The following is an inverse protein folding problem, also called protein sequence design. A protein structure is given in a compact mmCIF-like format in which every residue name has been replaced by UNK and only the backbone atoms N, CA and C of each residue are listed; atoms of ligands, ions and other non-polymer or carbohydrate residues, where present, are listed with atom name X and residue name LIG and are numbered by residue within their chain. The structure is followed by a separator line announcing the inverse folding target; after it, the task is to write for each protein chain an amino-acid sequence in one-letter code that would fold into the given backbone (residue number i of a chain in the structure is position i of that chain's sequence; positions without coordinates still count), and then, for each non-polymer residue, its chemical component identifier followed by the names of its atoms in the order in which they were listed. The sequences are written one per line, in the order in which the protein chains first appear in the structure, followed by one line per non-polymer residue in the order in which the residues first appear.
data_IF_995891108794
#
_entry.id   IF_995891108794
#
_cell.length_a   1.000
_cell.length_b   1.000
_cell.length_c   1.000
_cell.angle_alpha   90.00
_cell.angle_beta   90.00
_cell.angle_gamma   90.00
#
_symmetry.space_group_name_H-M   'P 1'
#
loop_
_entity.id
_entity.type
_entity.pdbx_description
1 polymer ?
#
# COMPACT_ATOMS: atom_id res chain seq x y z
N UNK A 1 -0.37 -18.50 20.27
CA UNK A 1 0.12 -18.40 18.76
C UNK A 1 1.25 -17.81 19.47
N UNK A 2 2.24 -17.38 18.84
CA UNK A 2 3.48 -16.58 18.89
C UNK A 2 3.38 -14.82 18.62
N UNK A 3 2.52 -14.51 17.64
CA UNK A 3 2.00 -13.35 17.13
C UNK A 3 1.24 -12.96 18.82
N UNK A 4 0.29 -13.60 19.46
CA UNK A 4 -0.36 -13.01 20.47
C UNK A 4 0.87 -12.55 21.71
N UNK A 5 1.66 -13.60 21.76
CA UNK A 5 2.90 -13.43 22.91
C UNK A 5 3.39 -12.02 22.46
N UNK A 6 4.05 -12.09 20.95
CA UNK A 6 4.49 -11.02 20.87
C UNK A 6 3.77 -9.50 20.84
N UNK A 7 2.53 -9.62 20.56
CA UNK A 7 1.48 -8.09 20.76
C UNK A 7 1.62 -7.85 21.90
N UNK A 8 1.16 -8.89 23.66
CA UNK A 8 1.62 -8.58 24.84
C UNK A 8 2.73 -8.19 25.29
N UNK A 9 3.89 -8.72 24.90
CA UNK A 9 5.25 -8.13 25.04
C UNK A 9 5.34 -6.24 23.92
N UNK A 10 4.28 -6.02 23.14
CA UNK A 10 4.96 -4.62 22.00
C UNK A 10 6.21 -4.91 21.46
N UNK A 11 6.44 -6.20 20.94
CA UNK A 11 7.42 -6.55 19.76
C UNK A 11 6.62 -6.08 18.32
N UNK A 12 6.18 -4.91 18.16
CA UNK A 12 5.30 -4.46 17.18
C UNK A 12 6.65 -4.44 15.82
N UNK A 13 8.23 -3.88 16.16
CA UNK A 13 8.48 -3.77 14.87
C UNK A 13 9.05 -5.28 14.51
N UNK A 14 9.12 -6.32 15.16
CA UNK A 14 9.23 -7.35 14.58
C UNK A 14 8.01 -8.62 14.14
N UNK A 15 7.04 -7.76 14.12
CA UNK A 15 5.93 -8.33 14.14
C UNK A 15 5.47 -7.89 12.34
N UNK A 16 5.77 -6.39 12.96
CA UNK A 16 5.54 -5.66 11.66
C UNK A 16 6.58 -5.92 10.05
N UNK A 17 8.16 -6.59 11.10
CA UNK A 17 8.77 -6.75 9.92
C UNK A 17 8.28 -8.23 9.47
N UNK A 18 7.81 -9.35 10.01
CA UNK A 18 7.05 -10.50 9.74
C UNK A 18 6.37 -10.32 8.41
N UNK A 19 5.52 -9.34 8.90
CA UNK A 19 4.23 -8.83 7.28
C UNK A 19 5.36 -8.41 6.47
N UNK A 20 6.12 -7.01 6.59
CA UNK A 20 6.42 -6.84 4.78
C UNK A 20 7.49 -7.73 4.55
N UNK A 21 7.75 -8.84 5.16
CA UNK A 21 8.85 -9.97 4.87
C UNK A 21 7.91 -11.12 4.54
N UNK A 22 6.82 -10.94 3.92
CA UNK A 22 5.88 -11.55 3.47
C UNK A 22 5.61 -13.13 3.79
N UNK A 23 6.30 -13.16 5.33
CA UNK A 23 6.18 -14.37 5.80
C UNK A 23 4.96 -15.55 6.09
N UNK A 24 3.67 -14.81 6.02
CA UNK A 24 2.27 -14.65 6.51
C UNK A 24 2.04 -14.47 5.44
N UNK A 25 0.22 -14.75 5.36
CA UNK A 25 -0.50 -14.49 4.32
C UNK A 25 -1.22 -13.45 5.39
N UNK A 26 -1.75 -12.23 4.54
CA UNK A 26 -2.86 -10.50 5.39
C UNK A 26 -3.46 -11.22 5.92
N UNK A 27 -4.44 -12.05 5.61
CA UNK A 27 -5.28 -12.18 6.54
C UNK A 27 -4.89 -13.10 8.47
N UNK A 28 -3.82 -13.81 8.45
CA UNK A 28 -3.25 -14.51 9.59
C UNK A 28 -2.25 -13.46 10.18
N UNK A 29 -1.68 -12.67 9.45
CA UNK A 29 -1.09 -11.37 10.31
C UNK A 29 -1.24 -9.69 10.44
N UNK A 30 -1.21 -9.49 9.03
CA UNK A 30 -1.29 -8.44 8.56
C UNK A 30 -2.54 -7.60 9.20
N UNK A 31 -3.82 -8.04 8.83
CA UNK A 31 -4.84 -7.92 9.14
C UNK A 31 -5.69 -7.96 10.58
N UNK A 32 -5.24 -8.62 11.53
CA UNK A 32 -5.16 -8.95 13.25
C UNK A 32 -4.30 -7.80 14.02
N UNK A 33 -3.36 -7.41 13.41
CA UNK A 33 -2.04 -6.60 13.71
C UNK A 33 -2.52 -5.29 12.82
N UNK A 34 -3.22 -5.07 12.20
CA UNK A 34 -3.35 -3.06 12.04
C UNK A 34 -5.06 -2.90 12.53
N UNK A 35 -5.77 -4.38 13.17
CA UNK A 35 -6.69 -4.00 14.04
C UNK A 35 -6.41 -3.86 15.49
N UNK A 36 -5.77 -4.36 15.58
CA UNK A 36 -4.86 -4.27 17.17
C UNK A 36 -4.43 -2.63 17.21
N UNK A 37 -3.71 -2.07 16.55
CA UNK A 37 -3.38 -0.93 16.18
C UNK A 37 -4.41 0.28 16.21
N UNK A 38 -5.52 -0.13 15.86
CA UNK A 38 -6.94 0.62 15.53
C UNK A 38 -7.28 0.49 17.19
N UNK A 39 -7.49 -0.17 17.53
CA UNK A 39 -8.12 -0.52 18.37
C UNK A 39 -6.96 -0.54 19.93
N UNK A 40 -6.00 0.10 20.01
CA UNK A 40 -5.10 0.87 21.08
C UNK A 40 -4.77 1.84 20.44
N UNK A 41 -4.97 2.52 19.30
CA UNK A 41 -4.89 3.94 18.88
C UNK A 41 -3.15 4.52 18.83
N UNK A 42 -2.72 2.79 18.18
CA UNK A 42 -1.52 3.32 18.02
C UNK A 42 -1.43 3.85 16.33
N UNK A 43 -1.05 5.05 16.53
CA UNK A 43 -0.75 5.67 14.85
C UNK A 43 0.58 5.17 14.49
N UNK A 44 1.40 5.30 14.41
CA UNK A 44 2.84 5.69 14.24
C UNK A 44 3.00 3.93 13.36
N UNK A 45 2.53 3.01 14.75
CA UNK A 45 2.70 1.31 14.19
C UNK A 45 1.83 1.08 12.88
N UNK A 46 -0.11 1.74 12.72
CA UNK A 46 -0.41 1.17 12.04
C UNK A 46 0.21 2.16 10.59
N UNK A 47 0.75 3.09 11.29
CA UNK A 47 1.64 3.80 9.65
C UNK A 47 2.87 2.99 9.09
N UNK A 48 3.68 2.39 10.06
CA UNK A 48 4.53 1.87 9.72
C UNK A 48 4.51 0.87 9.22
N UNK A 49 3.20 -0.08 9.99
CA UNK A 49 2.71 -1.12 8.82
C UNK A 49 2.00 -1.07 7.13
N UNK A 50 1.63 0.22 7.35
CA UNK A 50 0.56 0.39 6.00
C UNK A 50 1.76 1.07 5.17
N UNK A 51 2.09 1.90 5.43
CA UNK A 51 2.81 2.99 4.45
C UNK A 51 4.10 2.24 3.61
N UNK A 52 4.44 0.78 3.94
CA UNK A 52 5.83 0.61 3.33
C UNK A 52 5.05 -0.28 2.33
N UNK A 53 3.61 -1.11 2.29
CA UNK A 53 3.14 -2.07 1.16
C UNK A 53 2.63 -0.80 0.17
N UNK A 54 2.09 -0.46 0.81
CA UNK A 54 1.57 1.56 -0.52
C UNK A 54 2.65 1.82 -1.01
N UNK A 55 4.09 2.49 -0.63
CA UNK A 55 4.93 2.48 -0.99
C UNK A 55 5.58 1.63 -2.24
N UNK A 56 5.61 0.53 -1.70
CA UNK A 56 6.39 -0.64 -2.20
C UNK A 56 5.67 -1.37 -3.77
N UNK A 57 4.07 -0.91 -3.78
CA UNK A 57 3.16 -0.97 -5.24
C UNK A 57 3.22 0.09 -5.42
N UNK A 58 2.76 1.29 -5.11
CA UNK A 58 2.80 2.67 -5.58
C UNK A 58 4.56 3.29 -6.55
N UNK A 59 5.51 2.46 -5.58
CA UNK A 59 6.90 2.37 -6.34
C UNK A 59 6.82 1.50 -7.77
N UNK A 60 6.34 0.37 -7.57
CA UNK A 60 6.59 -0.46 -8.85
C UNK A 60 5.13 -0.06 -9.78
N UNK A 61 4.20 0.48 -9.77
CA UNK A 61 3.23 1.46 -10.58
C UNK A 61 3.85 2.28 -11.68
N UNK A 62 4.93 3.44 -10.77
CA UNK A 62 5.91 4.49 -11.21
C UNK A 62 6.72 3.68 -12.03
N UNK A 63 7.56 3.18 -11.78
CA UNK A 63 8.10 1.73 -12.52
C UNK A 63 7.87 1.73 -14.21
N UNK A 64 6.61 0.97 -13.87
CA UNK A 64 5.65 0.45 -15.29
C UNK A 64 5.48 1.71 -16.14
N UNK A 65 4.93 2.77 -15.74
CA UNK A 65 4.20 3.69 -16.02
C UNK A 65 5.32 4.28 -16.91
N UNK A 66 6.84 4.33 -15.99
CA UNK A 66 7.95 4.99 -17.04
C UNK A 66 8.63 4.18 -17.85
N UNK A 67 8.59 2.87 -18.22
CA UNK A 67 9.10 2.11 -18.52
C UNK A 67 8.09 2.10 -19.97
N UNK A 68 6.54 2.34 -20.12
CA UNK A 68 5.83 2.16 -20.83
C UNK A 68 6.19 3.33 -21.76
N UNK A 69 6.12 4.94 -20.77
CA UNK A 69 5.87 5.76 -21.57
C UNK A 69 7.71 6.00 -22.46
N UNK A 70 8.48 5.23 -21.77
CA UNK A 70 9.84 5.09 -22.45
C UNK A 70 9.60 4.52 -24.19
N UNK A 71 9.39 3.47 -23.90
CA UNK A 71 9.05 2.70 -25.20
C UNK A 71 7.84 3.17 -26.65
N UNK A 72 6.54 3.94 -25.81
CA UNK A 72 5.52 4.37 -26.56
C UNK A 72 5.04 5.51 -26.59
N UNK A 73 6.36 6.32 -25.92
CA UNK A 73 5.94 7.91 -25.82
C UNK A 73 5.04 8.55 -24.88
N UNK A 74 3.78 7.75 -24.73
CA UNK A 74 2.63 8.13 -24.43
C UNK A 74 1.77 7.05 -23.72
N UNK A 75 1.13 7.06 -22.37
CA UNK A 75 0.28 6.16 -21.59
C UNK A 75 -0.96 6.36 -22.00
N UNK A 76 -2.00 5.16 -22.79
CA UNK A 76 -3.66 5.08 -22.74
C UNK A 76 -3.63 4.51 -21.36
N UNK A 77 -4.23 5.84 -20.44
CA UNK A 77 -4.96 5.03 -19.59
C UNK A 77 -6.03 5.02 -19.48
N UNK A 78 -6.91 5.55 -20.61
CA UNK A 78 -8.35 4.63 -20.45
C UNK A 78 -7.85 3.26 -21.25
N UNK A 79 -7.35 2.65 -21.55
CA UNK A 79 -6.95 1.45 -22.08
C UNK A 79 -6.65 0.60 -20.28
N UNK A 80 -5.25 0.89 -19.72
CA UNK A 80 -5.51 0.42 -18.31
C UNK A 80 -6.19 0.46 -17.76
N UNK A 81 -7.70 1.57 -17.81
CA UNK A 81 -8.49 1.33 -16.59
C UNK A 81 -9.62 0.34 -17.34
N UNK A 82 -9.10 0.03 -18.38
CA UNK A 82 -10.80 -1.04 -19.12
C UNK A 82 -10.19 -2.65 -18.60
N UNK A 83 -8.62 -2.50 -18.55
CA UNK A 83 -8.15 -4.08 -18.02
C UNK A 83 -8.57 -4.80 -17.03
N UNK A 84 -9.24 -5.80 -17.25
CA UNK A 84 -9.92 -6.61 -16.68
C UNK A 84 -8.49 -7.36 -15.52
N UNK A 85 -8.10 -7.22 -14.50
CA UNK A 85 -6.87 -7.14 -13.75
C UNK A 85 -7.17 -8.46 -13.35
N UNK A 86 -7.96 -9.25 -13.45
CA UNK A 86 -7.65 -10.44 -12.23
C UNK A 86 -8.23 -11.55 -13.79
N UNK A 87 -8.34 -11.65 -14.94
CA UNK A 87 -8.64 -12.09 -16.04
C UNK A 87 -6.86 -12.22 -16.51
N UNK A 88 -6.68 -10.77 -16.78
CA UNK A 88 -5.17 -10.85 -16.60
C UNK A 88 -4.00 -11.48 -15.98
N UNK A 89 -4.41 -11.05 -14.84
CA UNK A 89 -3.58 -11.95 -13.87
C UNK A 89 -3.57 -13.44 -14.06
N UNK A 90 -4.42 -13.75 -14.10
CA UNK A 90 -5.18 -15.66 -14.46
C UNK A 90 -4.09 -15.74 -15.82
N UNK A 91 -3.95 -15.26 -16.32
CA UNK A 91 -3.24 -15.43 -18.06
C UNK A 91 -1.88 -15.73 -17.92
N UNK A 92 -1.60 -15.59 -19.07
CA UNK A 92 0.22 -16.26 -19.02
C UNK A 92 0.76 -15.30 -19.74
N UNK A 93 -0.21 -14.16 -20.81
CA UNK A 93 0.22 -13.21 -21.66
C UNK A 93 0.65 -11.97 -21.08
N UNK A 94 1.98 -11.49 -21.01
CA UNK A 94 2.43 -10.42 -20.42
C UNK A 94 1.89 -9.48 -21.48
N UNK A 95 1.78 -8.15 -20.74
CA UNK A 95 1.28 -6.88 -21.18
C UNK A 95 1.88 -5.81 -20.41
N UNK A 96 2.73 -4.87 -20.83
CA UNK A 96 2.94 -3.97 -20.12
C UNK A 96 1.69 -3.30 -19.45
N UNK A 97 0.84 -2.90 -20.14
CA UNK A 97 -0.82 -1.79 -19.53
C UNK A 97 -0.74 -3.24 -18.78
N UNK A 98 -1.28 -4.30 -18.96
CA UNK A 98 -1.61 -5.30 -17.99
C UNK A 98 -1.05 -5.15 -16.69
N UNK A 99 0.26 -5.01 -16.76
CA UNK A 99 1.19 -4.69 -15.16
C UNK A 99 1.05 -3.46 -14.86
N UNK A 100 0.65 -2.21 -15.64
CA UNK A 100 0.11 -1.16 -14.94
C UNK A 100 -1.38 -1.19 -14.56
N UNK A 101 -2.22 -1.75 -15.16
CA UNK A 101 -3.12 -2.06 -14.26
C UNK A 101 -3.01 -2.90 -13.05
N UNK A 102 -2.20 -3.93 -13.31
CA UNK A 102 -2.22 -4.99 -11.58
C UNK A 102 -1.79 -4.12 -10.21
N UNK A 103 -0.52 -3.03 -11.13
CA UNK A 103 0.12 -2.66 -9.88
C UNK A 103 -0.94 -1.18 -9.04
N UNK A 104 -1.71 -0.92 -10.19
CA UNK A 104 -2.49 0.60 -9.97
C UNK A 104 -4.23 -0.39 -9.36
N UNK A 105 -4.66 -1.61 -9.34
CA UNK A 105 -5.08 -2.10 -8.63
C UNK A 105 -4.61 -2.54 -7.22
N UNK A 106 -3.63 -2.98 -7.44
CA UNK A 106 -2.89 -3.44 -5.58
C UNK A 106 -2.67 -2.09 -5.09
N UNK A 107 -2.19 -1.27 -5.31
CA UNK A 107 -1.94 -0.01 -4.76
C UNK A 107 -3.37 0.88 -4.10
N UNK A 108 -4.43 0.91 -5.26
CA UNK A 108 -5.71 0.64 -4.63
C UNK A 108 -6.49 0.31 -3.65
N UNK A 109 -5.95 -1.29 -3.55
CA UNK A 109 -6.88 -1.58 -2.56
C UNK A 109 -5.77 -1.90 -1.64
N UNK A 110 -4.66 -1.44 -1.16
CA UNK A 110 -3.74 -1.19 0.07
C UNK A 110 -4.16 0.36 0.67
N UNK A 111 -4.62 1.10 -0.27
CA UNK A 111 -4.54 2.35 0.08
C UNK A 111 -5.88 2.83 0.33
N UNK A 112 -7.24 2.25 0.24
CA UNK A 112 -8.61 1.47 0.57
C UNK A 112 -8.59 1.18 1.42
N UNK A 113 -7.99 0.11 2.12
CA UNK A 113 -7.77 -0.58 3.44
C UNK A 113 -7.40 0.49 4.43
N UNK A 114 -6.11 1.18 3.68
CA UNK A 114 -5.51 2.17 5.39
C UNK A 114 -6.21 3.34 5.16
N UNK A 115 -7.19 3.77 4.89
CA UNK A 115 -8.22 4.91 4.76
C UNK A 115 -9.16 4.19 5.20
N UNK A 116 -9.53 3.33 5.34
CA UNK A 116 -10.93 2.39 6.17
C UNK A 116 -10.24 2.52 7.88
N UNK A 117 -8.82 2.14 8.45
CA UNK A 117 -7.95 1.93 9.55
C UNK A 117 -8.03 3.58 9.78
N UNK A 118 -7.79 4.52 9.01
CA UNK A 118 -7.67 6.12 9.21
C UNK A 118 -8.97 6.61 10.32
N UNK A 119 -9.76 6.18 9.19
CA UNK A 119 -11.05 6.37 10.03
C UNK A 119 -11.68 6.16 11.25
N UNK A 120 -11.18 4.79 11.51
CA UNK A 120 -11.34 4.18 12.83
C UNK A 120 -10.49 4.56 13.37
N UNK A 121 -9.01 5.47 13.27
CA UNK A 121 -8.30 4.92 14.26
C UNK A 121 -8.29 7.15 14.80
N UNK A 122 -9.68 7.94 14.17
CA UNK A 122 -9.50 9.17 13.91
C UNK A 122 -8.27 9.67 13.80
N UNK A 123 -7.53 9.44 12.67
CA UNK A 123 -6.23 10.32 12.19
C UNK A 123 -6.43 11.49 12.10
N UNK A 124 -5.09 12.13 12.22
CA UNK A 124 -5.32 13.82 11.89
C UNK A 124 -5.62 14.25 10.17
N UNK A 125 -6.63 14.67 10.44
CA UNK A 125 -7.26 15.54 9.37
C UNK A 125 -6.71 15.43 7.88
N UNK A 126 -5.06 16.27 8.60
CA UNK A 126 -4.57 16.90 7.04
C UNK A 126 -3.96 15.60 6.67
N UNK A 127 -3.04 14.71 7.26
CA UNK A 127 -2.84 12.96 7.25
C UNK A 127 -3.68 12.53 6.14
N UNK A 128 -4.91 12.35 6.67
CA UNK A 128 -5.97 11.88 6.11
C UNK A 128 -6.64 12.03 4.51
N UNK A 129 -6.51 13.72 4.71
CA UNK A 129 -6.31 13.96 3.11
C UNK A 129 -5.39 13.93 2.18
N UNK A 130 -4.03 14.21 2.84
CA UNK A 130 -2.52 13.71 2.09
C UNK A 130 -2.69 12.14 1.62
N UNK A 131 -3.18 11.28 2.24
CA UNK A 131 -3.59 9.66 2.01
C UNK A 131 -4.72 9.49 0.65
N UNK A 132 -6.01 10.52 0.70
CA UNK A 132 -6.72 10.53 -0.01
C UNK A 132 -6.86 11.26 -1.10
N UNK A 133 -5.64 12.23 -0.93
CA UNK A 133 -5.17 12.80 -2.54
C UNK A 133 -4.01 11.74 -3.06
N UNK A 134 -3.49 11.43 -2.79
CA UNK A 134 -2.65 9.98 -2.95
C UNK A 134 -3.73 8.69 -3.88
N UNK A 135 -4.63 8.52 -2.95
CA UNK A 135 -5.89 7.63 -3.79
C UNK A 135 -6.00 8.15 -5.03
N UNK A 136 -6.68 9.29 -5.28
CA UNK A 136 -6.99 9.86 -6.52
C UNK A 136 -6.34 10.37 -7.53
N UNK A 137 -4.76 10.56 -6.99
CA UNK A 137 -3.36 10.56 -8.02
C UNK A 137 -3.25 9.03 -8.46
N UNK A 138 -3.38 7.73 -8.08
CA UNK A 138 -3.06 6.48 -8.45
C UNK A 138 -4.29 6.16 -9.35
N UNK A 139 -5.60 6.39 -8.98
CA UNK A 139 -6.83 6.33 -9.58
C UNK A 139 -6.47 6.30 -11.23
N UNK A 140 -6.26 7.90 -11.25
CA UNK A 140 -5.89 8.49 -12.45
C UNK A 140 -4.35 8.41 -12.97
N UNK A 141 -3.67 7.65 -12.63
CA UNK A 141 -2.61 7.02 -12.78
C UNK A 141 -1.80 8.22 -12.95
N UNK A 142 -1.99 9.22 -12.18
CA UNK A 142 -1.13 10.57 -11.74
C UNK A 142 0.01 10.86 -11.24
N UNK A 143 0.12 9.92 -10.21
CA UNK A 143 1.32 9.82 -9.36
C UNK A 143 2.47 10.14 -9.46
N UNK A 144 3.06 10.41 -9.12
CA UNK A 144 4.71 11.26 -9.21
C UNK A 144 5.54 10.71 -7.85
N UNK A 145 7.01 10.33 -8.30
CA UNK A 145 7.96 9.99 -7.21
C UNK A 145 7.84 10.70 -5.83
N UNK A 146 7.64 12.26 -5.99
CA UNK A 146 7.46 13.39 -4.75
C UNK A 146 6.18 13.11 -4.08
N UNK A 147 4.55 12.15 -4.49
CA UNK A 147 3.75 11.81 -3.76
C UNK A 147 4.11 10.93 -2.38
N UNK A 148 5.55 10.07 -3.00
CA UNK A 148 5.58 9.23 -1.64
C UNK A 148 7.02 9.89 -0.72
N UNK A 149 7.31 11.09 -1.00
CA UNK A 149 8.48 11.55 0.24
C UNK A 149 7.07 11.62 1.59
N UNK A 150 5.59 11.62 1.31
CA UNK A 150 4.82 12.00 2.80
C UNK A 150 4.46 10.15 3.18
N UNK A 151 4.53 9.45 2.67
CA UNK A 151 4.34 8.26 2.90
C UNK A 151 5.49 7.46 2.94
N UNK A 152 6.45 7.79 3.85
CA UNK A 152 7.60 7.20 4.25
C UNK A 152 8.18 6.83 6.15
N UNK A 153 7.04 6.94 6.50
CA UNK A 153 7.73 6.63 8.03
C UNK A 153 7.77 5.80 8.39
N UNK A 154 9.04 5.99 9.56
CA UNK A 154 10.01 4.88 10.03
C UNK A 154 9.62 5.22 11.36
N UNK A 155 9.54 4.23 12.03
CA UNK A 155 8.99 3.90 13.93
C UNK A 155 10.74 4.84 14.65
N UNK A 156 10.87 5.55 14.98
CA UNK A 156 12.20 5.47 15.98
C UNK A 156 12.76 5.23 16.46
N UNK A 157 14.25 5.10 16.88
CA UNK A 157 14.96 3.91 17.74
C UNK A 157 15.14 4.94 19.16
N UNK A 158 14.60 5.48 19.66
CA UNK A 158 14.61 6.09 20.44
C UNK A 158 13.55 5.35 21.35
N UNK A 159 14.80 4.90 22.35
CA UNK A 159 14.34 4.27 23.68
C UNK A 159 14.86 5.28 24.86
#
# INVERSE_FOLDING_TARGET
MIAQKWISEKRYRELISCVHGGWYQDDVLFEPLAIHFVKNHLFDELRFLCEHDIRHSVKNLLLTIKSEKEEHKTLDITAVQCINVEVYVAGRGYSQLGEIAKYRKKSLDQIIRYIGYLEQIQAPVEYFEMVRDLQKKVVDLSVKPKDLKQICFRLSTEL
#
